data_IF_002588037267
#
_entry.id   IF_002588037267
#
_cell.length_a   1.000
_cell.length_b   1.000
_cell.length_c   1.000
_cell.angle_alpha   90.00
_cell.angle_beta   90.00
_cell.angle_gamma   90.00
#
_symmetry.space_group_name_H-M   'P 1'
#
loop_
_entity.id
_entity.type
_entity.pdbx_description
1 polymer ?
#
# COMPACT_ATOMS: atom_id res chain seq x y z
N UNK A 1 17.70 5.56 9.77
CA UNK A 1 16.51 5.80 10.03
C UNK A 1 15.61 6.57 8.59
N UNK A 2 16.76 6.37 7.54
CA UNK A 2 16.22 6.96 5.93
C UNK A 2 14.95 5.72 5.72
N UNK A 3 15.65 4.36 5.82
CA UNK A 3 15.07 3.35 5.02
C UNK A 3 13.86 3.22 5.60
N UNK A 4 13.00 3.08 7.41
CA UNK A 4 12.31 2.90 7.87
C UNK A 4 11.10 3.56 7.32
N UNK A 5 11.68 4.85 6.51
CA UNK A 5 10.61 5.90 5.85
C UNK A 5 10.07 5.45 4.68
N UNK A 6 10.53 5.20 3.74
CA UNK A 6 10.02 4.32 2.68
C UNK A 6 9.17 2.95 3.12
N UNK A 7 9.38 1.97 3.89
CA UNK A 7 8.60 0.99 4.88
C UNK A 7 7.59 1.53 5.45
N UNK A 8 7.84 2.74 5.89
CA UNK A 8 6.64 3.23 6.63
C UNK A 8 5.21 3.56 5.53
N UNK A 9 6.04 4.22 4.27
CA UNK A 9 5.70 4.67 3.50
C UNK A 9 5.06 3.48 2.75
N UNK A 10 5.74 2.09 2.33
CA UNK A 10 4.67 0.63 1.50
C UNK A 10 3.80 0.13 2.79
N UNK A 11 4.22 0.29 3.98
CA UNK A 11 3.06 0.06 4.94
C UNK A 11 1.93 0.97 5.02
N UNK A 12 2.14 1.85 4.99
CA UNK A 12 0.51 2.94 4.68
C UNK A 12 0.03 2.37 3.47
N UNK A 13 0.85 1.92 2.27
CA UNK A 13 -0.31 1.43 1.19
C UNK A 13 -0.56 -0.08 1.94
N UNK A 14 0.20 -0.91 2.27
CA UNK A 14 0.47 -1.78 2.17
C UNK A 14 -0.21 -2.26 3.76
N UNK A 15 0.32 -1.80 4.94
CA UNK A 15 -0.37 -2.15 6.25
C UNK A 15 -1.74 -1.76 7.00
N UNK A 16 -2.65 -1.15 6.26
CA UNK A 16 -4.33 -1.03 6.40
C UNK A 16 -5.11 -1.60 6.16
N UNK A 17 -6.67 -1.34 6.42
CA UNK A 17 -7.49 -2.23 5.22
C UNK A 17 -6.99 -2.53 4.13
N UNK A 18 -6.72 -4.04 3.24
CA UNK A 18 -6.38 -3.90 1.73
C UNK A 18 -7.27 -2.97 0.83
N UNK A 19 -6.76 -2.49 -0.10
CA UNK A 19 -7.56 -1.48 -1.19
C UNK A 19 -8.69 -2.49 -1.55
N UNK A 20 -8.89 -3.81 -1.87
CA UNK A 20 -9.47 -4.71 -2.70
C UNK A 20 -10.62 -5.21 -1.31
N UNK A 21 -10.77 -4.48 -0.29
CA UNK A 21 -11.76 -4.94 1.07
C UNK A 21 -12.65 -3.79 1.55
N UNK A 22 -14.24 -4.10 0.93
CA UNK A 22 -14.98 -2.69 1.52
C UNK A 22 -14.74 -2.94 2.95
N UNK A 23 -14.65 -1.83 3.60
CA UNK A 23 -13.82 -1.79 5.21
C UNK A 23 -15.14 -1.27 5.94
N UNK A 24 -15.31 -2.71 7.09
CA UNK A 24 -15.97 -2.74 7.89
C UNK A 24 -17.39 -3.34 7.69
N UNK A 25 -17.24 -4.11 6.44
CA UNK A 25 -18.61 -4.77 5.93
C UNK A 25 -18.86 -5.89 7.14
N UNK A 26 -18.46 -6.71 7.93
CA UNK A 26 -19.16 -7.53 8.85
C UNK A 26 -20.16 -6.35 9.77
N UNK A 27 -19.61 -5.30 10.17
CA UNK A 27 -20.60 -4.34 10.73
C UNK A 27 -21.87 -3.85 9.80
N UNK A 28 -21.82 -3.90 9.05
CA UNK A 28 -22.80 -2.96 7.87
C UNK A 28 -23.52 -3.88 7.65
N UNK A 29 -23.28 -5.41 7.10
CA UNK A 29 -23.90 -6.85 6.94
C UNK A 29 -25.02 -6.86 8.03
N UNK A 30 -24.19 -6.83 9.21
CA UNK A 30 -25.35 -6.98 10.43
C UNK A 30 -26.27 -5.84 10.30
N UNK A 31 -25.82 -4.61 10.12
CA UNK A 31 -26.99 -3.45 10.21
C UNK A 31 -28.02 -3.99 8.54
N UNK A 32 -27.73 -4.10 7.57
CA UNK A 32 -28.70 -3.56 6.77
C UNK A 32 -29.08 -4.92 5.79
N UNK A 33 -28.54 -6.17 5.98
CA UNK A 33 -29.04 -7.20 6.00
C UNK A 33 -30.14 -7.85 6.89
N UNK A 34 -31.31 -8.10 6.16
CA UNK A 34 -32.82 -8.50 7.02
C UNK A 34 -33.00 -9.94 7.59
N UNK A 35 -32.81 -10.33 6.24
CA UNK A 35 -32.39 -12.27 6.98
C UNK A 35 -31.36 -12.70 7.38
N UNK A 36 -31.85 -13.05 8.29
CA UNK A 36 -30.78 -13.84 9.19
C UNK A 36 -30.08 -14.57 9.00
N UNK A 37 -30.71 -15.62 7.92
CA UNK A 37 -29.94 -16.92 7.48
C UNK A 37 -28.62 -16.04 6.70
N UNK A 38 -29.13 -15.24 5.46
CA UNK A 38 -28.28 -14.84 4.78
C UNK A 38 -27.21 -13.62 5.63
N UNK A 39 -27.28 -13.20 6.47
CA UNK A 39 -26.79 -12.26 7.30
C UNK A 39 -25.62 -12.89 7.81
N UNK A 40 -25.93 -14.09 8.83
CA UNK A 40 -25.23 -15.03 9.38
C UNK A 40 -24.16 -15.76 8.57
N UNK A 41 -24.68 -16.21 7.46
CA UNK A 41 -24.16 -16.78 6.10
C UNK A 41 -22.96 -15.93 5.70
N UNK A 42 -22.92 -14.79 5.43
CA UNK A 42 -22.05 -13.41 5.11
C UNK A 42 -21.01 -13.22 6.37
N UNK A 43 -21.69 -13.17 7.48
CA UNK A 43 -20.74 -12.69 8.86
C UNK A 43 -19.67 -14.17 8.67
N UNK A 44 -20.20 -15.11 8.87
CA UNK A 44 -19.34 -16.05 8.83
C UNK A 44 -17.88 -16.70 7.83
N UNK A 45 -18.70 -15.80 6.50
CA UNK A 45 -17.80 -15.50 5.34
C UNK A 45 -16.68 -14.76 5.62
N UNK A 46 -16.57 -13.02 6.08
CA UNK A 46 -16.47 -12.35 6.41
C UNK A 46 -15.48 -12.78 7.59
N UNK A 47 -15.54 -13.68 8.52
CA UNK A 47 -14.90 -14.06 10.51
C UNK A 47 -13.58 -14.70 9.53
N UNK A 48 -14.11 -15.35 8.84
CA UNK A 48 -12.83 -16.54 8.03
C UNK A 48 -11.62 -15.82 6.99
N UNK A 49 -12.32 -14.96 6.27
CA UNK A 49 -11.39 -14.12 5.44
C UNK A 49 -10.45 -12.95 6.08
N UNK A 50 -11.50 -12.55 7.66
CA UNK A 50 -10.62 -12.21 8.71
C UNK A 50 -9.59 -12.72 9.28
N UNK A 51 -9.16 -13.75 9.42
CA UNK A 51 -8.37 -14.72 9.33
C UNK A 51 -7.08 -15.14 8.91
N UNK A 52 -7.65 -15.31 6.92
CA UNK A 52 -6.57 -15.45 6.89
C UNK A 52 -5.98 -14.06 6.17
N UNK A 53 -6.48 -13.11 6.19
CA UNK A 53 -5.96 -11.68 6.25
C UNK A 53 -5.04 -11.41 7.14
N UNK A 54 -4.94 -11.98 8.63
CA UNK A 54 -4.16 -11.80 9.70
C UNK A 54 -2.62 -12.62 9.27
N UNK A 55 -2.60 -13.34 8.30
CA UNK A 55 -1.63 -14.14 8.11
C UNK A 55 -1.10 -14.15 7.17
N UNK A 56 -2.01 -12.74 5.93
CA UNK A 56 -0.95 -11.75 4.94
C UNK A 56 -0.41 -10.72 5.56
N UNK A 57 -1.17 -10.07 6.67
CA UNK A 57 -0.34 -9.43 7.03
C UNK A 57 0.76 -9.50 8.30
N UNK A 58 1.37 -10.54 8.37
CA UNK A 58 2.25 -10.94 9.09
C UNK A 58 3.39 -11.26 8.18
N UNK A 59 2.60 -12.10 7.01
CA UNK A 59 3.60 -11.98 5.99
C UNK A 59 4.24 -10.92 5.25
N UNK A 60 3.65 -9.99 4.87
CA UNK A 60 3.84 -8.41 4.68
C UNK A 60 5.02 -7.72 5.80
N UNK A 61 4.62 -8.04 7.08
CA UNK A 61 5.74 -7.18 7.85
C UNK A 61 6.80 -7.79 7.90
N UNK A 62 7.12 -9.44 7.28
CA UNK A 62 8.33 -10.06 7.37
C UNK A 62 8.88 -9.75 6.10
N UNK A 63 8.36 -9.44 4.80
CA UNK A 63 9.14 -9.03 3.86
C UNK A 63 9.32 -7.59 3.94
N UNK A 64 8.53 -6.81 4.28
CA UNK A 64 8.93 -5.58 4.56
C UNK A 64 10.48 -5.29 5.78
N UNK A 65 10.63 -5.93 6.80
CA UNK A 65 10.94 -6.12 8.01
C UNK A 65 12.48 -6.90 6.63
N UNK A 66 12.34 -7.83 5.91
CA UNK A 66 14.13 -8.13 4.95
C UNK A 66 14.17 -6.92 4.26
N UNK A 67 13.29 -6.48 2.76
CA UNK A 67 13.19 -5.06 2.84
C UNK A 67 14.31 -4.50 3.38
N UNK A 68 13.99 -3.68 4.32
CA UNK A 68 14.78 -2.80 5.23
C UNK A 68 15.82 -3.00 5.89
N UNK A 69 16.41 -4.21 5.83
CA UNK A 69 17.54 -4.82 6.02
C UNK A 69 18.66 -4.97 4.38
N UNK A 70 17.67 -5.57 3.61
CA UNK A 70 18.55 -5.06 2.56
C UNK A 70 18.61 -4.00 2.18
N UNK A 71 18.32 -2.79 2.47
CA UNK A 71 17.96 -1.23 2.16
C UNK A 71 19.10 -0.94 3.04
N UNK A 72 19.95 -1.57 4.25
CA UNK A 72 20.79 -1.06 5.11
C UNK A 72 22.37 -0.91 4.59
N UNK A 73 22.31 -2.41 4.05
CA UNK A 73 23.39 -2.48 3.29
C UNK A 73 23.97 -2.02 2.12
N UNK A 74 25.01 -1.48 2.05
CA UNK A 74 25.81 -1.36 0.84
C UNK A 74 26.50 -2.42 0.00
N UNK A 75 26.51 -3.52 0.46
CA UNK A 75 26.48 -4.82 -0.17
C UNK A 75 25.49 -5.56 -0.73
N UNK A 76 24.11 -5.31 -0.38
CA UNK A 76 23.00 -5.70 -1.32
C UNK A 76 23.57 -5.59 -2.69
N UNK A 77 22.71 -6.70 -3.64
CA UNK A 77 22.79 -6.93 -4.69
C UNK A 77 21.56 -6.69 -5.07
N UNK A 78 21.18 -6.52 -6.69
CA UNK A 78 20.43 -6.18 -7.63
C UNK A 78 19.39 -7.16 -7.44
N UNK A 79 19.66 -8.29 -7.68
CA UNK A 79 19.27 -9.80 -7.61
C UNK A 79 18.90 -10.06 -5.95
N UNK A 80 19.00 -9.43 -4.70
CA UNK A 80 18.47 -9.77 -3.79
C UNK A 80 17.09 -8.73 -3.75
N UNK A 81 17.09 -7.93 -3.95
CA UNK A 81 15.58 -7.03 -4.23
C UNK A 81 15.14 -7.16 -5.49
N UNK A 82 15.08 -8.20 -6.34
CA UNK A 82 14.60 -8.70 -7.59
C UNK A 82 14.07 -9.76 -7.02
N UNK A 83 14.46 -10.70 -6.01
CA UNK A 83 14.15 -11.57 -5.98
C UNK A 83 12.68 -11.37 -4.76
N UNK A 84 13.18 -10.19 -3.52
CA UNK A 84 12.32 -9.92 -2.72
C UNK A 84 10.88 -9.25 -3.42
N UNK A 85 11.06 -8.30 -4.48
CA UNK A 85 10.11 -7.91 -4.95
C UNK A 85 9.27 -8.84 -5.78
N UNK A 86 9.63 -10.09 -6.16
CA UNK A 86 8.55 -11.41 -6.73
C UNK A 86 7.60 -11.38 -5.14
N UNK A 87 8.19 -11.76 -4.36
CA UNK A 87 7.60 -12.20 -3.13
C UNK A 87 6.69 -11.88 -2.60
N UNK A 88 7.30 -9.84 -2.85
CA UNK A 88 6.21 -8.95 -2.60
C UNK A 88 4.57 -9.30 -3.53
N UNK A 89 5.11 -8.87 -4.60
CA UNK A 89 4.09 -9.08 -5.59
C UNK A 89 3.24 -10.51 -5.54
N UNK A 90 3.35 -11.21 -5.34
CA UNK A 90 3.09 -12.66 -5.04
C UNK A 90 2.28 -12.52 -3.96
N UNK A 91 2.87 -11.70 -2.75
CA UNK A 91 1.77 -11.75 -1.73
C UNK A 91 0.69 -10.92 -1.91
N UNK A 92 0.95 -10.02 -2.78
CA UNK A 92 0.03 -9.01 -2.48
C UNK A 92 -1.18 -9.45 -3.72
N UNK A 93 -0.81 -9.96 -4.81
CA UNK A 93 -1.96 -10.67 -6.09
C UNK A 93 -2.77 -11.59 -5.30
N UNK A 94 -2.16 -12.27 -4.53
CA UNK A 94 -2.99 -13.50 -3.69
C UNK A 94 -3.85 -13.02 -2.58
N UNK A 95 -3.50 -11.99 -1.76
CA UNK A 95 -4.31 -11.26 -0.77
C UNK A 95 -5.33 -10.18 -1.76
N UNK A 96 -4.85 -9.50 -3.24
CA UNK A 96 -6.27 -8.93 -3.44
C UNK A 96 -7.33 -10.12 -4.14
N UNK A 97 -6.94 -10.50 -4.79
CA UNK A 97 -7.67 -11.75 -5.38
C UNK A 97 -8.75 -12.30 -3.96
N UNK A 98 -7.95 -12.83 -3.15
CA UNK A 98 -9.11 -13.41 -2.02
C UNK A 98 -9.77 -12.60 -1.57
N UNK A 99 -9.48 -10.84 -0.83
CA UNK A 99 -11.01 -9.78 -0.96
C UNK A 99 -11.69 -9.54 -2.06
N UNK A 100 -11.21 -9.69 -3.30
CA UNK A 100 -12.44 -9.84 -4.33
C UNK A 100 -13.12 -10.60 -3.99
N UNK A 101 -12.93 -11.99 -4.71
CA UNK A 101 -13.79 -13.08 -4.46
C UNK A 101 -14.44 -12.96 -3.07
N UNK A 102 -14.06 -12.58 -1.74
CA UNK A 102 -14.70 -12.68 -0.72
C UNK A 102 -16.15 -11.44 -0.49
N UNK A 103 -15.42 -10.72 -1.01
CA UNK A 103 -16.80 -9.21 -1.68
C UNK A 103 -17.72 -10.34 -2.44
N UNK A 104 -17.29 -10.89 -3.62
CA UNK A 104 -18.32 -11.19 -4.75
C UNK A 104 -19.13 -12.08 -4.11
N UNK A 105 -18.71 -12.86 -2.88
CA UNK A 105 -19.26 -13.81 -2.61
C UNK A 105 -20.38 -13.60 -1.31
N UNK A 106 -19.83 -12.35 -1.02
CA UNK A 106 -20.87 -11.72 0.26
C UNK A 106 -21.82 -10.91 -0.41
N UNK A 107 -21.85 -10.57 -1.73
CA UNK A 107 -22.79 -10.02 -2.73
C UNK A 107 -23.74 -10.97 -3.31
N UNK A 108 -23.68 -12.30 -3.58
CA UNK A 108 -24.40 -13.37 -4.11
C UNK A 108 -25.37 -13.57 -3.13
N UNK A 109 -25.33 -12.88 -1.43
CA UNK A 109 -26.12 -12.85 -0.66
C UNK A 109 -26.59 -11.44 0.34
N UNK A 110 -26.45 -10.77 -0.56
CA UNK A 110 -27.17 -9.08 -0.21
C UNK A 110 -27.93 -8.99 -1.51
N UNK A 111 -29.41 -8.33 -1.55
CA UNK A 111 -29.65 -7.65 -1.91
C UNK A 111 -29.48 -6.40 -2.85
N UNK A 112 -29.69 -6.26 -3.66
CA UNK A 112 -29.05 -4.72 -4.46
C UNK A 112 -29.58 -3.33 -3.34
N UNK A 113 -30.76 -3.54 -2.96
CA UNK A 113 -31.16 -2.79 -2.24
C UNK A 113 -30.49 -2.30 -0.48
N UNK A 114 -29.97 -3.71 -0.28
CA UNK A 114 -29.21 -4.20 0.96
C UNK A 114 -27.92 -3.29 0.96
N UNK A 115 -26.87 -3.41 -0.41
CA UNK A 115 -25.93 -3.08 -0.78
C UNK A 115 -25.80 -1.72 -0.96
N UNK A 116 -27.09 -1.30 -1.49
CA UNK A 116 -27.04 0.37 -1.56
C UNK A 116 -27.13 1.03 -0.60
N UNK A 117 -27.55 0.36 0.04
CA UNK A 117 -27.60 0.90 2.14
C UNK A 117 -26.30 0.98 2.51
N UNK A 118 -25.41 -0.44 2.17
CA UNK A 118 -23.92 0.09 2.55
C UNK A 118 -23.36 0.78 1.93
N UNK A 119 -23.34 1.17 0.88
CA UNK A 119 -22.53 1.42 -0.16
C UNK A 119 -22.42 2.99 0.43
N UNK A 120 -23.78 3.33 1.02
CA UNK A 120 -23.97 4.92 1.86
C UNK A 120 -22.87 4.67 3.18
N UNK A 121 -23.34 3.70 4.00
CA UNK A 121 -22.19 3.89 5.11
C UNK A 121 -20.67 3.60 4.57
N UNK A 122 -20.30 3.06 3.59
CA UNK A 122 -18.59 2.80 3.14
C UNK A 122 -18.02 4.28 2.34
N UNK A 123 -19.29 4.76 2.02
CA UNK A 123 -18.97 6.37 1.60
C UNK A 123 -18.41 7.35 3.13
N UNK A 124 -19.42 7.35 4.01
CA UNK A 124 -18.97 8.09 5.28
C UNK A 124 -17.77 7.47 6.23
N UNK A 125 -17.37 6.44 5.58
CA UNK A 125 -16.06 5.38 6.25
C UNK A 125 -15.13 6.05 5.44
N UNK A 126 -15.09 6.10 4.08
CA UNK A 126 -14.21 6.65 2.89
C UNK A 126 -13.47 8.03 3.11
N UNK A 127 -14.79 8.77 3.53
CA UNK A 127 -14.41 10.14 3.71
C UNK A 127 -13.63 10.62 4.98
N UNK A 128 -13.85 9.86 6.37
CA UNK A 128 -13.19 9.82 7.32
C UNK A 128 -11.87 9.38 7.06
N UNK A 129 -11.54 8.16 6.60
CA UNK A 129 -10.17 8.00 5.55
C UNK A 129 -9.17 8.89 5.24
N UNK A 130 -9.99 8.95 4.30
CA UNK A 130 -9.26 10.18 3.47
C UNK A 130 -8.79 11.50 3.94
N UNK A 131 -9.30 12.21 4.80
CA UNK A 131 -9.07 13.17 5.78
C UNK A 131 -8.12 12.76 6.98
N UNK A 132 -7.80 11.02 7.22
CA UNK A 132 -6.63 10.87 7.68
C UNK A 132 -5.42 10.16 7.15
N UNK A 133 -5.66 9.91 5.76
CA UNK A 133 -4.53 9.77 4.59
C UNK A 133 -4.12 11.19 4.21
N UNK A 134 -5.01 12.25 4.17
CA UNK A 134 -4.11 13.24 3.44
C UNK A 134 -3.42 13.90 4.69
N UNK A 135 -3.68 14.20 6.08
CA UNK A 135 -2.46 14.17 6.94
C UNK A 135 -1.34 13.13 7.01
N UNK A 136 -1.61 11.86 6.54
CA UNK A 136 -0.84 11.14 6.35
C UNK A 136 0.09 11.52 5.20
N UNK A 137 -0.39 11.74 4.34
CA UNK A 137 0.75 12.55 2.56
C UNK A 137 1.74 13.27 3.20
N UNK A 138 1.09 14.42 3.82
CA UNK A 138 1.32 15.89 4.52
C UNK A 138 3.02 15.36 5.69
N UNK A 139 3.28 14.36 6.15
CA UNK A 139 3.99 13.82 7.25
C UNK A 139 4.86 13.00 6.29
N UNK A 140 4.53 12.33 5.15
CA UNK A 140 5.41 11.86 4.40
C UNK A 140 6.44 13.01 3.40
N UNK A 141 6.19 13.50 3.13
CA UNK A 141 6.78 15.02 2.76
C UNK A 141 7.41 15.42 3.30
N UNK A 142 6.93 15.94 4.71
CA UNK A 142 7.96 16.55 5.37
C UNK A 142 9.10 15.00 5.92
N UNK A 143 9.29 14.47 5.65
CA UNK A 143 9.98 12.92 6.14
C UNK A 143 11.23 12.90 4.47
N UNK A 144 10.53 12.94 3.31
CA UNK A 144 11.70 13.11 2.58
C UNK A 144 12.16 14.55 2.68
N UNK A 145 11.71 15.60 3.13
CA UNK A 145 12.68 17.08 3.15
C UNK A 145 13.63 16.75 4.69
N UNK A 146 13.12 15.65 5.50
CA UNK A 146 14.45 15.66 6.30
C UNK A 146 15.27 14.90 5.92
N UNK A 147 15.31 14.28 4.99
CA UNK A 147 16.19 13.33 4.31
C UNK A 147 17.08 13.93 3.45
N UNK A 148 16.42 14.52 2.58
CA UNK A 148 17.21 15.63 1.44
C UNK A 148 17.97 16.47 2.77
N UNK A 149 17.70 17.06 3.61
CA UNK A 149 18.41 17.99 4.46
C UNK A 149 19.49 16.75 5.02
N UNK A 150 18.93 15.68 5.44
CA UNK A 150 20.56 14.78 6.26
C UNK A 150 21.47 14.44 4.84
N UNK A 151 20.93 13.98 3.69
CA UNK A 151 21.94 14.13 2.54
C UNK A 151 22.89 15.46 2.25
N UNK A 152 21.72 16.54 2.41
CA UNK A 152 22.39 17.54 1.89
C UNK A 152 23.76 18.09 3.33
N UNK A 153 23.68 17.33 4.12
CA UNK A 153 24.52 17.86 5.47
C UNK A 153 25.64 16.51 5.70
N UNK A 154 25.49 15.84 4.89
CA UNK A 154 26.60 14.02 4.91
C UNK A 154 27.33 14.48 4.20
N UNK A 155 26.61 14.51 2.51
CA UNK A 155 27.97 14.48 1.40
C UNK A 155 28.38 15.89 1.35
N UNK A 156 29.66 15.31 1.48
CA UNK A 156 30.72 16.62 1.47
C UNK A 156 30.86 17.24 0.31
N UNK A 157 30.86 16.24 -1.16
CA UNK A 157 31.08 16.56 -2.38
C UNK A 157 29.77 17.28 -2.73
N UNK A 158 29.73 18.53 -3.79
CA UNK A 158 28.56 19.30 -3.73
C UNK A 158 28.15 18.78 -5.24
N UNK A 159 28.95 18.01 -6.35
CA UNK A 159 28.06 17.29 -7.85
C UNK A 159 27.22 16.09 -7.25
N UNK A 160 28.32 15.41 -6.33
CA UNK A 160 27.06 13.94 -5.60
C UNK A 160 26.22 14.26 -4.43
N UNK A 161 25.96 15.40 -3.85
CA UNK A 161 24.87 15.98 -2.68
C UNK A 161 23.72 16.68 -3.80
N UNK A 162 23.76 17.07 -4.61
CA UNK A 162 22.99 17.65 -6.08
C UNK A 162 22.19 16.13 -6.44
N UNK A 163 23.31 15.36 -7.32
CA UNK A 163 22.97 13.79 -7.94
C UNK A 163 21.75 13.17 -6.72
N UNK A 164 22.51 13.10 -5.60
CA UNK A 164 21.84 12.15 -4.46
C UNK A 164 20.32 12.90 -4.08
N UNK A 165 19.86 14.15 -3.88
CA UNK A 165 19.31 14.77 -3.30
C UNK A 165 18.07 14.62 -4.60
N UNK A 166 18.47 14.86 -6.06
CA UNK A 166 17.58 14.56 -7.25
C UNK A 166 16.89 13.34 -7.56
N UNK A 167 17.64 12.66 -6.62
CA UNK A 167 17.33 11.09 -6.85
C UNK A 167 16.11 10.57 -5.79
N UNK A 168 16.65 11.14 -4.56
CA UNK A 168 15.73 11.65 -3.11
C UNK A 168 14.25 11.97 -3.71
N UNK A 169 14.43 12.75 -4.33
CA UNK A 169 13.24 13.68 -5.07
C UNK A 169 12.32 13.06 -6.38
N UNK A 170 12.90 12.13 -6.92
CA UNK A 170 12.18 11.09 -7.67
C UNK A 170 11.56 10.31 -7.55
N UNK A 171 12.24 9.72 -6.23
CA UNK A 171 11.42 8.97 -5.43
C UNK A 171 10.17 9.45 -4.85
N UNK A 172 10.13 10.87 -3.98
CA UNK A 172 9.14 11.44 -3.35
C UNK A 172 7.94 12.12 -4.54
N UNK A 173 8.58 12.24 -5.94
CA UNK A 173 7.88 12.09 -6.73
C UNK A 173 7.12 11.00 -7.31
N UNK A 174 7.41 10.32 -7.57
CA UNK A 174 6.71 8.82 -7.85
C UNK A 174 5.97 8.41 -6.76
N UNK A 175 6.55 8.49 -5.26
CA UNK A 175 5.07 8.11 -4.23
C UNK A 175 3.96 8.71 -3.78
N UNK A 176 3.99 9.85 -4.08
CA UNK A 176 3.23 11.38 -3.87
C UNK A 176 2.02 10.99 -5.04
N UNK A 177 2.50 10.89 -6.44
CA UNK A 177 1.87 10.21 -7.73
C UNK A 177 0.76 9.30 -7.39
N UNK A 178 1.73 7.71 -6.98
CA UNK A 178 1.15 6.96 -6.74
C UNK A 178 0.01 6.62 -5.12
N UNK A 179 0.69 7.31 -4.45
CA UNK A 179 -0.35 7.85 -3.35
C UNK A 179 -1.40 8.48 -3.75
N UNK A 180 -1.29 9.49 -4.46
CA UNK A 180 -2.69 10.39 -5.13
C UNK A 180 -3.88 9.66 -5.55
N UNK A 181 -3.10 8.44 -6.94
CA UNK A 181 -4.38 8.30 -7.23
C UNK A 181 -4.92 7.33 -6.53
N UNK A 182 -4.10 6.42 -5.85
CA UNK A 182 -4.92 5.28 -4.40
C UNK A 182 -5.64 6.20 -3.65
N UNK A 183 -5.84 7.34 -3.19
CA UNK A 183 -6.83 8.15 -2.69
C UNK A 183 -8.12 8.19 -3.68
N UNK A 184 -7.66 8.98 -5.36
CA UNK A 184 -8.74 9.55 -5.71
C UNK A 184 -9.34 8.65 -6.72
N UNK A 185 -8.82 7.15 -6.87
CA UNK A 185 -9.49 6.27 -7.56
C UNK A 185 -9.75 5.13 -7.10
N UNK A 186 -9.23 4.68 -6.14
CA UNK A 186 -9.09 3.10 -5.45
C UNK A 186 -10.05 3.47 -4.04
N UNK A 187 -9.60 4.75 -3.42
CA UNK A 187 -10.60 4.35 -2.28
C UNK A 187 -11.49 5.48 -1.86
N UNK A 188 -11.89 6.14 -2.83
CA UNK A 188 -12.83 6.78 -3.05
C UNK A 188 -14.59 6.24 -3.21
N UNK A 189 -15.50 6.78 -3.17
CA UNK A 189 -16.61 6.28 -2.64
C UNK A 189 -17.54 5.64 -4.26
N UNK A 190 -16.92 6.25 -5.30
CA UNK A 190 -17.17 5.81 -6.67
C UNK A 190 -16.55 4.75 -7.22
N UNK A 191 -15.57 4.35 -6.10
CA UNK A 191 -14.74 2.94 -6.90
C UNK A 191 -14.80 2.03 -7.59
N UNK A 192 -14.62 1.21 -8.26
CA UNK A 192 -15.73 0.06 -8.98
C UNK A 192 -15.64 -0.81 -7.38
N UNK A 193 -14.37 -1.14 -6.49
CA UNK A 193 -14.57 -1.69 -5.75
C UNK A 193 -15.72 -1.73 -4.72
N UNK A 194 -16.02 -0.63 -4.72
CA UNK A 194 -17.58 -0.65 -3.66
C UNK A 194 -19.05 -0.97 -4.39
N UNK A 195 -18.64 -0.97 -5.93
CA UNK A 195 -20.44 -1.20 -6.41
C UNK A 195 -20.99 -2.52 -6.32
N UNK A 196 -21.78 -2.80 -6.41
CA UNK A 196 -22.55 -4.31 -6.57
C UNK A 196 -22.19 -4.67 -8.07
N UNK A 197 -22.00 -6.02 -7.73
CA UNK A 197 -21.59 -6.46 -9.32
C UNK A 197 -20.88 -6.15 -9.97
N UNK A 198 -19.36 -5.53 -9.16
CA UNK A 198 -18.15 -5.10 -9.98
C UNK A 198 -18.13 -6.12 -11.00
N UNK A 199 -17.67 -6.19 -12.53
CA UNK A 199 -17.10 -7.17 -13.15
C UNK A 199 -16.09 -7.50 -12.56
N UNK A 200 -15.62 -9.09 -12.97
CA UNK A 200 -14.32 -9.69 -13.06
C UNK A 200 -12.75 -9.03 -13.97
N UNK A 201 -13.46 -8.02 -15.06
CA UNK A 201 -12.62 -7.85 -15.78
C UNK A 201 -12.01 -6.67 -15.44
N UNK A 202 -13.05 -5.63 -14.81
CA UNK A 202 -12.78 -4.59 -14.14
C UNK A 202 -11.99 -4.58 -13.22
N UNK A 203 -12.77 -5.34 -11.81
CA UNK A 203 -11.64 -5.73 -10.96
C UNK A 203 -10.41 -6.19 -11.24
N UNK A 204 -10.08 -7.04 -12.26
CA UNK A 204 -8.57 -7.34 -12.45
C UNK A 204 -7.59 -6.08 -12.45
N UNK A 205 -8.53 -5.40 -14.19
CA UNK A 205 -7.54 -4.04 -13.92
C UNK A 205 -7.25 -3.39 -13.58
N UNK A 206 -7.90 -3.08 -12.35
CA UNK A 206 -7.64 -2.09 -11.14
C UNK A 206 -6.79 -2.44 -10.28
N UNK A 207 -6.61 -4.32 -9.77
CA UNK A 207 -5.66 -4.54 -9.91
C UNK A 207 -4.54 -4.82 -10.15
N UNK A 208 -4.17 -4.97 -11.75
CA UNK A 208 -2.99 -4.70 -12.03
C UNK A 208 -2.15 -3.32 -12.39
N UNK A 209 -3.22 -2.29 -12.34
CA UNK A 209 -2.75 -1.25 -11.60
C UNK A 209 -2.17 -0.79 -10.61
N UNK A 210 -3.35 -1.49 -9.77
CA UNK A 210 -2.52 -1.52 -8.54
C UNK A 210 -0.63 -2.10 -8.22
N UNK A 211 -1.09 -3.38 -8.62
CA UNK A 211 0.49 -4.09 -8.53
C UNK A 211 1.54 -3.46 -9.40
N UNK A 212 1.27 -2.37 -10.88
CA UNK A 212 1.76 -1.31 -11.18
C UNK A 212 2.48 -0.28 -10.48
N UNK A 213 1.90 0.65 -9.80
CA UNK A 213 2.13 0.94 -8.69
C UNK A 213 2.60 0.85 -7.58
N UNK A 214 3.13 -0.40 -7.30
CA UNK A 214 3.73 -0.90 -6.34
C UNK A 214 5.08 -1.08 -6.89
N UNK A 215 5.56 -1.91 -8.22
CA UNK A 215 6.20 -2.35 -8.59
C UNK A 215 7.07 -0.77 -8.84
N UNK A 216 6.30 0.21 -9.67
CA UNK A 216 6.90 1.25 -9.39
C UNK A 216 7.42 1.92 -8.79
N UNK A 217 7.03 2.10 -7.63
CA UNK A 217 7.49 2.71 -6.12
C UNK A 217 8.61 1.79 -5.78
N UNK A 218 8.60 0.83 -5.63
CA UNK A 218 9.53 -0.12 -5.21
C UNK A 218 11.06 -0.15 -5.87
N UNK A 219 10.76 -0.38 -7.88
CA UNK A 219 11.90 0.00 -8.35
C UNK A 219 12.70 1.00 -8.55
N UNK A 220 12.00 2.50 -7.84
CA UNK A 220 12.44 3.84 -8.05
C UNK A 220 13.63 3.41 -6.63
N UNK A 221 12.70 2.93 -5.68
CA UNK A 221 13.19 2.78 -4.29
C UNK A 221 14.72 2.04 -4.41
N UNK A 222 14.41 0.94 -5.09
CA UNK A 222 16.12 0.73 -5.26
C UNK A 222 16.89 1.04 -6.37
N UNK A 223 16.46 1.86 -7.02
CA UNK A 223 17.34 2.45 -7.81
C UNK A 223 17.91 3.57 -7.31
N UNK A 224 16.75 4.54 -5.95
CA UNK A 224 17.62 5.59 -5.26
C UNK A 224 18.79 4.42 -4.13
N UNK A 225 18.34 3.37 -3.66
CA UNK A 225 19.39 3.07 -2.96
C UNK A 225 20.43 2.71 -3.50
N UNK A 226 20.83 2.31 -5.08
CA UNK A 226 22.34 2.09 -5.77
C UNK A 226 22.87 3.30 -6.12
N UNK A 227 22.21 4.35 -6.30
CA UNK A 227 22.54 6.20 -6.68
C UNK A 227 23.10 6.38 -5.63
N UNK A 228 22.37 6.58 -3.96
CA UNK A 228 22.89 6.97 -2.67
C UNK A 228 24.45 6.17 -2.22
N UNK A 229 24.66 4.48 -2.72
CA UNK A 229 25.71 3.80 -2.31
C UNK A 229 26.65 4.03 -3.26
N UNK A 230 26.09 4.56 -4.59
CA UNK A 230 27.24 5.22 -5.41
C UNK A 230 28.08 5.79 -5.13
N UNK A 231 27.21 7.37 -4.62
CA UNK A 231 27.52 8.79 -4.94
C UNK A 231 28.39 9.11 -3.14
N UNK A 232 27.75 7.99 -2.13
CA UNK A 232 28.39 8.09 -0.69
C UNK A 232 30.01 7.35 -0.47
N UNK A 233 30.89 7.92 0.42
CA UNK A 233 31.64 7.11 0.72
C UNK A 233 31.00 6.08 2.29
N UNK A 234 31.74 5.19 2.61
CA UNK A 234 31.30 4.06 3.70
C UNK A 234 31.40 4.83 4.78
N UNK A 235 32.00 5.92 5.30
CA UNK A 235 31.80 6.71 6.33
C UNK A 235 30.50 7.72 6.26
N UNK A 236 30.26 8.10 5.24
CA UNK A 236 29.14 9.37 4.80
C UNK A 236 27.79 8.57 4.90
N UNK A 237 27.44 7.08 3.88
CA UNK A 237 26.65 6.00 4.12
C UNK A 237 26.37 6.06 5.38
N UNK A 238 27.33 5.78 6.42
CA UNK A 238 27.07 5.18 7.83
C UNK A 238 26.05 6.23 8.39
N UNK A 239 26.84 7.67 8.21
CA UNK A 239 25.42 8.47 9.04
C UNK A 239 24.33 8.88 8.44
N UNK A 240 24.23 8.61 7.02
CA UNK A 240 22.85 8.32 6.21
C UNK A 240 22.01 7.70 6.92
N UNK A 241 22.39 5.93 7.81
CA UNK A 241 21.32 5.45 7.99
C UNK A 241 20.35 5.19 9.50
#
# INVERSE_FOLDING_TARGET
MIWALVFALLAVIFGGDSPFMVPKLDNYVKKHVVDDSRKEKVVLLLKDAKKKRKAVVKKNKKLFKELTELSLSRETKQTDFDQLLTKILEAQTESQQTNILVTQQAQDNITVDEWTAIEVDVAKSLEKANKKRTKQAAKVEKRFLKWENLISKTLTDEEKRKQAVESVDKLKTVYLRNYKIIQDELLNENSIMYQYNASETELTALQEEFINMIKEIYQTNVSTHFDLVELSTPEEWKKMK
#
